data_IF_667776828791
#
_entry.id   IF_667776828791
#
_cell.length_a   1.000
_cell.length_b   1.000
_cell.length_c   1.000
_cell.angle_alpha   90.00
_cell.angle_beta   90.00
_cell.angle_gamma   90.00
#
_symmetry.space_group_name_H-M   'P 1'
#
loop_
_entity.id
_entity.type
_entity.pdbx_description
1 polymer ?
#
# COMPACT_ATOMS: atom_id res chain seq x y z
N UNK A 1 7.94 -6.44 69.48
CA UNK A 1 9.16 -5.63 69.67
C UNK A 1 8.82 -4.70 68.52
N UNK A 2 8.05 -3.47 68.76
CA UNK A 2 7.19 -2.42 68.11
C UNK A 2 8.35 -1.38 67.77
N UNK A 3 7.77 -1.04 66.28
CA UNK A 3 8.32 -0.06 65.62
C UNK A 3 7.45 0.43 64.26
N UNK A 4 6.22 0.87 64.55
CA UNK A 4 6.74 2.90 64.64
C UNK A 4 6.62 3.32 63.31
N UNK A 5 5.18 3.47 63.13
CA UNK A 5 4.66 4.80 61.96
C UNK A 5 4.56 6.07 62.18
N UNK A 6 5.16 6.85 61.29
CA UNK A 6 5.02 8.35 61.80
C UNK A 6 4.57 8.91 60.77
N UNK A 7 3.58 10.05 60.63
CA UNK A 7 2.46 10.48 59.77
C UNK A 7 3.07 11.37 58.82
N UNK A 8 2.72 11.30 57.33
CA UNK A 8 3.34 12.88 56.79
C UNK A 8 2.01 13.41 56.71
N UNK A 9 2.70 14.81 56.98
CA UNK A 9 1.88 16.26 56.75
C UNK A 9 1.65 16.72 55.44
N UNK A 10 0.29 16.78 55.17
CA UNK A 10 0.02 17.77 54.01
C UNK A 10 -0.20 19.26 54.21
N UNK A 11 0.61 19.69 53.21
CA UNK A 11 0.49 20.84 53.61
C UNK A 11 0.01 21.47 52.26
N UNK A 12 -1.69 22.06 52.21
CA UNK A 12 -2.36 22.92 51.30
C UNK A 12 -1.59 24.39 51.30
N UNK A 13 -1.37 24.34 49.94
CA UNK A 13 -0.52 25.77 49.20
C UNK A 13 -2.18 26.03 48.19
N UNK A 14 -2.60 26.92 48.65
CA UNK A 14 -3.75 27.89 47.88
C UNK A 14 -3.01 28.64 47.44
N UNK A 15 -3.19 28.53 45.90
CA UNK A 15 -3.04 29.70 44.90
C UNK A 15 -4.29 29.93 44.52
N UNK A 16 -4.00 31.68 44.33
CA UNK A 16 -5.06 32.66 43.61
C UNK A 16 -4.94 32.23 42.49
N UNK A 17 -6.16 32.34 41.74
CA UNK A 17 -6.26 32.66 40.44
C UNK A 17 -6.63 33.59 39.75
N UNK A 18 -5.06 34.21 39.32
CA UNK A 18 -5.10 35.55 38.28
C UNK A 18 -5.49 35.18 36.52
N UNK A 19 -6.34 35.56 36.23
CA UNK A 19 -7.14 35.11 35.07
C UNK A 19 -6.35 36.36 34.41
N UNK A 20 -5.54 36.13 33.44
CA UNK A 20 -4.94 36.21 32.44
C UNK A 20 -5.48 35.98 31.25
N UNK A 21 -6.24 36.67 30.20
CA UNK A 21 -6.52 36.94 29.48
C UNK A 21 -5.44 36.64 28.26
N UNK A 22 -4.47 35.55 28.01
CA UNK A 22 -4.19 35.54 26.84
C UNK A 22 -4.55 35.21 25.56
N UNK A 23 -4.12 35.31 24.05
CA UNK A 23 -4.96 35.02 22.88
C UNK A 23 -4.73 34.18 22.84
N UNK A 24 -5.99 33.49 22.00
CA UNK A 24 -5.97 32.21 21.65
C UNK A 24 -5.57 31.17 21.41
N UNK A 25 -4.73 30.28 21.42
CA UNK A 25 -4.02 29.07 20.54
C UNK A 25 -5.19 28.19 20.04
N UNK A 26 -5.13 29.41 18.45
CA UNK A 26 -6.16 28.45 17.65
C UNK A 26 -5.26 27.35 17.24
N UNK A 27 -6.38 25.81 17.34
CA UNK A 27 -5.77 24.53 16.92
C UNK A 27 -5.34 24.98 15.40
N UNK A 28 -4.32 24.74 15.63
CA UNK A 28 -3.79 24.24 13.64
C UNK A 28 -4.24 23.32 13.22
N UNK A 29 -4.24 22.16 14.14
CA UNK A 29 -4.71 20.94 13.65
C UNK A 29 -6.28 20.85 13.29
N UNK A 30 -7.18 21.48 14.03
CA UNK A 30 -8.83 21.51 13.47
C UNK A 30 -8.75 22.38 12.05
N UNK A 31 -8.03 23.14 11.24
CA UNK A 31 -8.31 23.97 10.52
C UNK A 31 -7.48 23.30 8.80
N UNK A 32 -6.19 22.37 9.53
CA UNK A 32 -5.59 21.55 8.43
C UNK A 32 -6.59 20.42 7.70
N UNK A 33 -7.35 19.96 8.65
CA UNK A 33 -7.95 19.09 8.25
C UNK A 33 -9.47 19.41 8.01
N UNK A 34 -9.55 20.24 7.76
CA UNK A 34 -10.80 21.16 6.94
C UNK A 34 -10.74 21.01 5.65
N UNK A 35 -9.06 21.12 5.11
CA UNK A 35 -8.58 21.37 4.04
C UNK A 35 -8.26 20.04 2.88
N UNK A 36 -8.36 19.05 3.88
CA UNK A 36 -8.11 17.79 3.25
C UNK A 36 -9.52 17.09 2.29
N UNK A 37 -9.28 16.67 1.41
CA UNK A 37 -10.79 16.13 0.34
C UNK A 37 -11.19 14.76 0.88
N UNK A 38 -12.63 15.06 0.39
CA UNK A 38 -13.42 14.01 1.28
C UNK A 38 -14.43 13.07 0.09
N UNK A 39 -14.00 12.42 -0.40
CA UNK A 39 -15.01 11.96 -2.06
C UNK A 39 -15.98 10.79 -1.16
N UNK A 40 -17.06 10.76 -1.98
CA UNK A 40 -17.97 9.57 -1.54
C UNK A 40 -17.85 9.09 -2.85
N UNK A 41 -18.72 7.77 -3.09
CA UNK A 41 -19.06 6.67 -4.43
C UNK A 41 -19.60 7.46 -5.36
N UNK A 42 -19.90 7.38 -6.50
CA UNK A 42 -20.87 7.98 -7.62
C UNK A 42 -20.09 7.27 -8.57
N UNK A 43 -21.29 6.47 -9.35
CA UNK A 43 -20.66 5.48 -10.20
C UNK A 43 -20.26 6.32 -12.24
N UNK A 44 -19.91 7.59 -12.09
CA UNK A 44 -19.01 8.40 -12.88
C UNK A 44 -18.12 8.52 -12.65
N UNK A 45 -17.69 8.11 -11.61
CA UNK A 45 -16.16 7.92 -11.28
C UNK A 45 -15.46 6.92 -11.69
N UNK A 46 -16.00 5.51 -12.32
CA UNK A 46 -15.63 4.65 -13.03
C UNK A 46 -15.07 4.70 -13.91
N UNK A 47 -13.74 4.06 -14.39
CA UNK A 47 -12.38 4.57 -15.40
C UNK A 47 -11.54 3.75 -15.79
N UNK A 48 -11.75 3.27 -16.81
CA UNK A 48 -12.44 3.93 -17.98
C UNK A 48 -14.08 2.94 -17.47
N UNK A 49 -14.81 3.43 -18.54
CA UNK A 49 -16.34 4.02 -18.10
C UNK A 49 -16.96 2.14 -18.59
N UNK A 50 -16.34 1.44 -19.51
CA UNK A 50 -16.36 0.18 -20.35
C UNK A 50 -16.29 -0.77 -19.56
N UNK A 51 -15.71 -0.74 -18.72
CA UNK A 51 -15.07 -1.96 -18.05
C UNK A 51 -13.93 -2.85 -18.34
N UNK A 52 -13.43 -2.01 -18.80
CA UNK A 52 -12.09 -2.68 -19.82
C UNK A 52 -10.95 -2.99 -19.25
N UNK A 53 -10.30 -3.44 -18.07
CA UNK A 53 -9.75 -3.55 -16.72
C UNK A 53 -9.88 -4.95 -16.58
N UNK A 54 -8.82 -5.89 -16.08
CA UNK A 54 -9.19 -6.75 -15.07
C UNK A 54 -8.29 -6.81 -13.83
N UNK A 55 -8.82 -6.54 -12.68
CA UNK A 55 -8.07 -6.42 -11.70
C UNK A 55 -6.91 -5.45 -11.38
N UNK A 56 -6.92 -4.38 -11.82
CA UNK A 56 -5.65 -3.01 -11.80
C UNK A 56 -5.80 -2.67 -10.78
N UNK A 57 -4.28 -3.23 -9.87
CA UNK A 57 -4.21 -3.40 -8.59
C UNK A 57 -3.64 -2.20 -8.49
N UNK A 58 -2.57 -1.75 -8.89
CA UNK A 58 -1.60 -0.68 -8.62
C UNK A 58 -1.48 0.24 -10.23
N UNK A 59 -0.43 1.14 -10.21
CA UNK A 59 -0.41 1.84 -11.19
C UNK A 59 0.63 3.28 -10.62
N UNK A 60 1.32 3.66 -11.93
CA UNK A 60 1.76 5.50 -12.05
C UNK A 60 1.30 6.39 -12.96
N UNK A 61 0.74 6.83 -12.46
CA UNK A 61 0.81 8.52 -13.83
C UNK A 61 1.83 9.34 -14.45
N UNK A 62 1.96 9.39 -15.78
CA UNK A 62 2.89 9.85 -16.53
C UNK A 62 2.72 11.11 -16.55
N UNK A 63 3.73 12.14 -16.66
CA UNK A 63 3.46 13.57 -16.71
C UNK A 63 2.71 13.83 -17.93
N UNK A 64 2.19 13.06 -19.01
CA UNK A 64 1.16 13.61 -19.69
C UNK A 64 -0.14 13.19 -19.46
N UNK A 65 -0.46 12.69 -18.10
CA UNK A 65 -1.41 12.37 -17.70
C UNK A 65 -1.81 10.82 -18.09
N UNK A 66 -1.16 10.08 -19.15
CA UNK A 66 -1.86 8.64 -18.81
C UNK A 66 -1.23 8.04 -17.49
N UNK A 67 -1.73 6.93 -17.68
CA UNK A 67 -1.39 5.69 -16.95
C UNK A 67 -1.17 4.60 -17.28
N UNK A 68 0.04 4.26 -16.27
CA UNK A 68 0.28 2.63 -16.42
C UNK A 68 -0.13 1.55 -15.44
N UNK A 69 -0.85 0.85 -15.88
CA UNK A 69 -1.40 0.50 -14.80
C UNK A 69 -0.84 -1.09 -14.70
N UNK A 70 -0.84 -1.83 -13.35
CA UNK A 70 -1.12 -3.42 -13.42
C UNK A 70 -2.28 -3.95 -13.87
N UNK A 71 -2.32 -4.17 -14.54
CA UNK A 71 -3.68 -5.30 -14.69
C UNK A 71 -3.26 -7.00 -14.30
N UNK A 72 -3.65 -7.37 -13.40
CA UNK A 72 -3.51 -8.87 -12.74
C UNK A 72 -3.59 -9.82 -13.53
N UNK A 73 -4.54 -9.77 -14.88
CA UNK A 73 -4.75 -10.94 -15.91
C UNK A 73 -4.38 -10.32 -17.14
N UNK A 74 -4.11 -9.28 -17.09
CA UNK A 74 -3.26 -8.90 -18.74
C UNK A 74 -1.94 -8.42 -18.34
N UNK A 75 -1.32 -8.03 -17.32
CA UNK A 75 -0.02 -7.67 -17.54
C UNK A 75 -0.21 -6.04 -17.41
N UNK A 76 0.83 -5.36 -17.89
CA UNK A 76 0.62 -3.93 -17.80
C UNK A 76 -0.04 -3.20 -19.21
N UNK A 77 -0.96 -2.18 -18.62
CA UNK A 77 -1.69 -1.44 -19.67
C UNK A 77 -1.52 -0.24 -19.49
N UNK A 78 -1.45 0.20 -20.27
CA UNK A 78 -1.39 1.88 -20.71
C UNK A 78 -2.83 2.97 -21.00
N UNK A 79 -3.54 3.47 -20.13
CA UNK A 79 -4.70 3.56 -20.43
C UNK A 79 -4.42 5.46 -20.49
N UNK A 80 -5.29 5.62 -21.84
CA UNK A 80 -5.10 7.08 -22.23
C UNK A 80 -6.57 7.70 -20.90
N UNK A 81 -5.82 9.10 -21.47
CA UNK A 81 -7.24 9.83 -20.86
C UNK A 81 -8.51 10.35 -21.05
N UNK A 82 -8.95 9.80 -22.58
CA UNK A 82 -10.44 8.92 -23.13
C UNK A 82 -10.46 7.95 -22.53
N UNK A 83 -9.80 7.03 -21.53
CA UNK A 83 -9.76 5.68 -20.84
C UNK A 83 -9.70 4.60 -22.13
N UNK A 84 -9.07 4.82 -23.04
CA UNK A 84 -8.62 3.64 -23.92
C UNK A 84 -7.52 3.27 -23.65
N UNK A 85 -7.70 1.61 -23.68
CA UNK A 85 -6.31 1.29 -23.09
C UNK A 85 -5.69 -0.10 -24.31
N UNK A 86 -4.61 -0.13 -24.08
CA UNK A 86 -3.64 -0.97 -24.57
C UNK A 86 -1.94 -1.87 -23.92
N UNK A 87 -1.98 -3.07 -23.99
CA UNK A 87 -0.76 -3.45 -23.44
C UNK A 87 0.33 -2.70 -23.25
N UNK A 88 1.13 -2.96 -22.48
CA UNK A 88 2.51 -2.08 -22.32
C UNK A 88 3.79 -2.70 -22.21
N UNK A 89 4.44 -2.77 -22.58
CA UNK A 89 5.85 -3.35 -22.09
C UNK A 89 6.01 -4.58 -22.82
N UNK A 90 7.19 -5.00 -22.82
CA UNK A 90 7.42 -6.34 -24.05
C UNK A 90 7.97 -7.30 -22.34
N UNK A 91 7.04 -7.63 -21.72
CA UNK A 91 6.82 -8.27 -19.88
C UNK A 91 7.22 -9.66 -20.29
N UNK A 92 6.27 -10.52 -21.64
CA UNK A 92 6.61 -12.00 -22.20
C UNK A 92 7.92 -11.98 -22.79
N UNK A 93 8.36 -11.30 -23.68
CA UNK A 93 9.97 -11.36 -23.87
C UNK A 93 11.02 -11.64 -23.11
N UNK A 94 10.65 -10.71 -21.75
CA UNK A 94 11.14 -11.11 -20.51
C UNK A 94 11.23 -12.18 -19.34
N UNK A 95 10.36 -12.66 -20.22
CA UNK A 95 9.91 -14.09 -19.75
C UNK A 95 8.52 -13.76 -18.35
N UNK A 96 7.54 -13.16 -18.68
CA UNK A 96 6.31 -12.86 -17.72
C UNK A 96 5.64 -14.08 -18.58
N UNK A 97 4.62 -14.59 -17.85
CA UNK A 97 3.81 -15.38 -18.35
C UNK A 97 2.41 -15.21 -17.53
N UNK A 98 1.95 -14.49 -18.07
CA UNK A 98 0.48 -14.69 -18.06
C UNK A 98 -0.67 -15.66 -18.61
N UNK A 99 -1.72 -16.09 -18.39
CA UNK A 99 -2.39 -17.10 -18.91
C UNK A 99 -4.00 -16.96 -18.82
N UNK A 100 -5.10 -16.02 -18.79
CA UNK A 100 -5.42 -15.84 -18.39
C UNK A 100 -6.62 -17.10 -18.95
N UNK A 101 -7.33 -17.48 -17.98
CA UNK A 101 -7.95 -17.64 -16.04
C UNK A 101 -6.91 -18.38 -15.29
N UNK A 102 -5.77 -18.77 -15.95
CA UNK A 102 -4.67 -19.70 -14.87
C UNK A 102 -3.52 -18.31 -14.09
N UNK A 103 -4.01 -17.23 -14.22
CA UNK A 103 -2.88 -16.28 -13.62
C UNK A 103 -1.57 -16.66 -12.99
N UNK A 104 -0.80 -17.65 -13.88
CA UNK A 104 0.74 -18.15 -13.74
C UNK A 104 1.53 -16.47 -13.71
N UNK A 105 1.08 -15.73 -13.84
CA UNK A 105 1.76 -14.07 -13.73
C UNK A 105 0.69 -12.81 -13.26
N UNK A 106 1.21 -12.16 -12.73
CA UNK A 106 0.23 -11.25 -11.72
C UNK A 106 1.17 -10.10 -11.67
N UNK A 107 1.00 -8.95 -12.42
CA UNK A 107 1.31 -7.45 -12.46
C UNK A 107 0.97 -6.62 -11.60
N UNK A 108 1.38 -6.46 -10.31
CA UNK A 108 0.84 -6.28 -9.24
C UNK A 108 1.29 -4.79 -8.64
N UNK A 109 2.55 -4.67 -7.68
CA UNK A 109 3.18 -3.44 -7.90
C UNK A 109 3.65 -2.72 -8.95
N UNK A 110 3.11 -1.54 -8.80
CA UNK A 110 3.76 -0.67 -10.14
C UNK A 110 4.70 0.49 -9.49
N UNK A 111 5.90 1.06 -9.42
CA UNK A 111 6.62 2.26 -8.81
C UNK A 111 7.87 3.00 -9.67
N UNK A 112 7.70 4.25 -10.01
CA UNK A 112 8.35 4.64 -10.77
C UNK A 112 9.88 4.58 -10.19
N UNK A 113 10.85 4.11 -10.82
CA UNK A 113 12.34 4.63 -10.40
C UNK A 113 12.86 6.08 -10.21
N UNK A 114 13.74 6.63 -9.24
CA UNK A 114 14.20 7.71 -9.29
C UNK A 114 14.76 8.08 -11.01
N UNK A 115 14.12 9.23 -10.93
CA UNK A 115 14.33 9.50 -12.24
C UNK A 115 12.99 9.81 -13.57
N UNK A 116 12.11 8.90 -12.71
CA UNK A 116 11.17 9.04 -13.79
C UNK A 116 11.17 8.08 -15.28
N UNK A 117 12.37 7.62 -15.53
CA UNK A 117 12.49 6.76 -17.05
C UNK A 117 12.13 5.68 -17.23
N UNK A 118 11.79 5.07 -15.83
CA UNK A 118 11.88 3.40 -15.91
C UNK A 118 10.84 3.09 -14.38
N UNK A 119 10.06 1.92 -14.78
CA UNK A 119 9.57 1.51 -13.91
C UNK A 119 9.84 0.04 -13.13
N UNK A 120 9.40 -0.25 -11.87
CA UNK A 120 9.54 -1.59 -11.42
C UNK A 120 8.48 -2.18 -11.22
N UNK A 121 8.08 -3.62 -11.85
CA UNK A 121 6.96 -3.98 -11.83
C UNK A 121 6.70 -5.40 -11.13
N UNK A 122 6.16 -5.39 -9.85
CA UNK A 122 6.26 -6.55 -9.31
C UNK A 122 5.62 -8.14 -9.63
N UNK A 123 5.62 -9.30 -9.92
CA UNK A 123 5.03 -9.92 -10.30
C UNK A 123 4.41 -10.85 -9.03
N UNK A 124 3.27 -10.52 -8.34
CA UNK A 124 2.85 -11.51 -7.40
C UNK A 124 2.25 -12.97 -7.47
N UNK A 125 2.58 -13.78 -8.85
CA UNK A 125 2.11 -14.83 -8.67
C UNK A 125 3.61 -15.94 -9.53
N UNK A 126 4.09 -15.03 -10.15
CA UNK A 126 5.35 -15.30 -10.96
C UNK A 126 6.76 -15.51 -10.07
N UNK A 127 6.53 -13.97 -9.23
CA UNK A 127 8.07 -14.01 -8.39
C UNK A 127 8.99 -13.25 -8.89
N UNK A 128 8.39 -12.50 -9.96
CA UNK A 128 9.67 -11.62 -10.99
C UNK A 128 9.58 -10.25 -10.28
N UNK A 129 10.75 -9.51 -10.38
CA UNK A 129 10.67 -8.31 -10.79
C UNK A 129 11.20 -7.77 -12.07
N UNK A 130 9.93 -7.10 -13.02
CA UNK A 130 10.61 -6.58 -14.28
C UNK A 130 10.89 -5.04 -14.25
N UNK A 131 11.70 -4.56 -14.93
CA UNK A 131 12.17 -2.85 -15.00
C UNK A 131 11.41 -2.99 -16.47
N UNK A 132 10.89 -1.68 -16.68
CA UNK A 132 10.20 -1.34 -18.32
C UNK A 132 10.97 0.16 -18.34
N UNK A 133 11.39 0.74 -19.95
CA UNK A 133 11.38 1.56 -19.78
C UNK A 133 9.84 2.67 -20.66
N UNK A 134 9.81 3.52 -19.86
CA UNK A 134 8.73 4.21 -20.01
C UNK A 134 8.41 4.37 -21.30
N UNK A 135 9.96 4.94 -22.04
CA UNK A 135 9.82 5.51 -23.52
C UNK A 135 8.97 4.39 -24.79
N UNK A 136 9.75 3.31 -24.32
CA UNK A 136 9.82 2.61 -25.20
C UNK A 136 8.96 1.55 -24.73
N UNK A 137 8.62 0.85 -23.68
CA UNK A 137 8.48 0.11 -22.82
C UNK A 137 9.06 -1.51 -23.01
N UNK A 138 10.21 -1.21 -23.80
CA UNK A 138 11.42 -2.48 -23.33
C UNK A 138 11.25 -2.37 -22.16
N UNK A 139 11.58 -4.03 -21.98
CA UNK A 139 11.81 -4.58 -20.55
C UNK A 139 12.42 -5.82 -20.32
N UNK A 140 13.16 -5.53 -18.99
CA UNK A 140 14.18 -6.60 -18.45
C UNK A 140 13.61 -7.23 -17.51
N UNK A 141 13.99 -8.48 -17.06
CA UNK A 141 13.70 -9.42 -15.55
C UNK A 141 15.15 -9.08 -14.90
N UNK A 142 15.43 -8.10 -13.76
CA UNK A 142 16.24 -8.15 -13.19
C UNK A 142 16.36 -8.93 -11.82
N UNK A 143 15.57 -9.67 -11.06
CA UNK A 143 15.70 -10.17 -10.09
C UNK A 143 14.39 -11.63 -10.69
N UNK A 144 14.61 -13.09 -9.57
CA UNK A 144 13.39 -13.96 -9.65
C UNK A 144 13.90 -14.13 -8.08
N UNK A 145 12.80 -13.74 -7.31
CA UNK A 145 12.28 -14.71 -6.38
C UNK A 145 11.27 -16.40 -6.36
N UNK A 146 11.96 -16.81 -5.30
CA UNK A 146 11.22 -18.10 -4.83
C UNK A 146 9.79 -17.87 -4.72
N UNK A 147 9.11 -16.94 -4.40
CA UNK A 147 7.87 -16.80 -3.87
C UNK A 147 7.34 -15.51 -4.82
N UNK A 148 6.23 -15.48 -5.22
CA UNK A 148 5.49 -14.19 -5.94
C UNK A 148 5.57 -12.77 -4.85
N UNK A 149 5.92 -11.81 -5.85
CA UNK A 149 6.63 -10.61 -5.28
C UNK A 149 5.45 -9.42 -4.96
N UNK A 150 5.14 -8.97 -4.11
CA UNK A 150 4.07 -7.98 -3.79
C UNK A 150 3.94 -6.84 -4.59
N UNK A 151 4.99 -6.33 -3.72
CA UNK A 151 5.42 -4.35 -3.94
C UNK A 151 7.24 -4.15 -4.52
N UNK A 152 7.44 -3.70 -5.03
CA UNK A 152 8.75 -3.17 -5.58
C UNK A 152 8.90 -1.92 -5.57
N UNK A 153 10.16 -1.02 -4.68
CA UNK A 153 10.35 0.08 -5.23
C UNK A 153 12.09 0.44 -4.88
N UNK A 154 12.86 1.24 -5.89
CA UNK A 154 13.85 1.61 -5.76
C UNK A 154 14.46 2.72 -4.98
N UNK A 155 15.24 2.52 -4.08
CA UNK A 155 15.73 4.16 -3.28
C UNK A 155 16.90 5.02 -4.27
N UNK A 156 17.30 5.86 -3.86
CA UNK A 156 18.03 6.94 -4.61
C UNK A 156 19.81 5.81 -4.49
N UNK A 157 20.14 5.14 -3.58
CA UNK A 157 21.02 4.42 -3.76
C UNK A 157 21.38 3.24 -4.98
N UNK A 158 19.99 3.05 -5.54
CA UNK A 158 19.86 2.40 -6.66
C UNK A 158 19.68 0.30 -6.15
N UNK A 159 19.25 0.32 -4.30
CA UNK A 159 18.82 -0.78 -4.16
C UNK A 159 17.55 -0.88 -4.43
N UNK A 160 16.56 -2.18 -4.41
CA UNK A 160 15.54 -2.70 -4.87
C UNK A 160 14.90 -2.93 -3.41
N UNK A 161 13.97 -2.29 -2.61
CA UNK A 161 13.08 -2.97 -1.99
C UNK A 161 11.72 -3.09 -1.99
N UNK A 162 11.57 -5.05 -1.56
CA UNK A 162 10.49 -5.67 -2.28
C UNK A 162 9.92 -6.37 -1.30
N UNK A 163 8.52 -6.59 -1.47
CA UNK A 163 7.51 -7.83 -0.46
C UNK A 163 7.26 -9.04 -0.70
N UNK A 164 7.35 -10.19 -0.06
CA UNK A 164 6.68 -11.25 -0.54
C UNK A 164 5.48 -11.38 0.98
N UNK A 165 4.49 -11.45 -0.07
CA UNK A 165 2.86 -11.60 1.24
C UNK A 165 2.98 -12.95 1.42
N UNK A 166 3.55 -14.26 0.81
CA UNK A 166 2.58 -15.56 1.19
C UNK A 166 4.22 -16.41 0.69
N UNK A 167 4.23 -17.57 1.15
CA UNK A 167 5.27 -18.52 0.64
C UNK A 167 4.48 -18.92 -0.62
N UNK A 168 3.83 -18.46 -1.52
CA UNK A 168 3.25 -18.95 -2.96
C UNK A 168 4.35 -18.92 -3.87
N UNK A 169 4.68 -20.33 -4.63
CA UNK A 169 6.04 -20.15 -5.18
C UNK A 169 4.94 -20.01 -6.45
N UNK A 170 5.31 -20.21 -7.71
CA UNK A 170 4.69 -19.72 -9.32
C UNK A 170 4.13 -21.30 -9.52
N UNK A 171 4.48 -21.98 -9.07
CA UNK A 171 3.80 -23.63 -9.15
C UNK A 171 2.06 -23.79 -8.51
N UNK A 172 2.19 -22.76 -6.90
CA UNK A 172 1.43 -22.95 -6.25
C UNK A 172 0.23 -21.67 -6.49
N UNK A 173 0.87 -20.27 -6.96
CA UNK A 173 0.07 -19.24 -7.65
C UNK A 173 -0.96 -18.57 -6.57
N UNK A 174 -1.61 -18.06 -7.36
CA UNK A 174 -2.89 -17.62 -6.67
C UNK A 174 -3.55 -18.12 -5.37
N UNK A 175 -3.90 -19.93 -5.43
CA UNK A 175 -4.74 -19.91 -4.56
C UNK A 175 -3.99 -19.94 -3.31
N UNK A 176 -2.59 -20.23 -3.12
CA UNK A 176 -1.83 -20.37 -1.79
C UNK A 176 -1.62 -18.61 -1.44
N UNK A 177 -1.45 -18.08 -2.33
CA UNK A 177 -1.52 -16.37 -1.72
C UNK A 177 -2.82 -16.71 -1.28
N UNK A 178 -4.15 -16.39 -1.45
CA UNK A 178 -5.33 -16.32 -0.86
C UNK A 178 -5.42 -16.94 0.75
N UNK A 179 -4.70 -18.46 0.59
CA UNK A 179 -4.83 -19.22 1.71
C UNK A 179 -4.40 -18.52 2.80
N UNK A 180 -3.14 -17.86 2.50
CA UNK A 180 -2.40 -17.23 3.95
C UNK A 180 -3.39 -15.40 3.87
N UNK A 181 -4.46 -15.01 3.31
CA UNK A 181 -5.25 -14.10 3.57
C UNK A 181 -6.28 -15.15 4.37
N UNK A 182 -6.72 -16.18 3.83
CA UNK A 182 -7.99 -17.36 4.44
C UNK A 182 -7.48 -17.38 6.20
N UNK A 183 -6.54 -18.09 6.66
CA UNK A 183 -5.95 -18.44 7.88
C UNK A 183 -4.40 -17.90 7.65
N UNK A 184 -4.60 -16.43 8.51
CA UNK A 184 -3.38 -15.52 8.96
C UNK A 184 -1.99 -16.70 9.10
N UNK A 185 -1.04 -16.12 8.31
CA UNK A 185 -0.12 -16.92 8.28
C UNK A 185 1.34 -16.01 8.30
N UNK A 186 2.46 -16.26 9.09
CA UNK A 186 3.41 -15.32 9.49
C UNK A 186 4.66 -15.31 8.51
N UNK A 187 4.06 -15.47 7.09
CA UNK A 187 4.88 -16.18 5.94
C UNK A 187 5.33 -15.00 5.23
N UNK A 188 4.93 -13.62 5.09
CA UNK A 188 5.30 -12.69 4.68
C UNK A 188 6.56 -11.65 4.72
N UNK A 189 7.44 -11.06 4.00
CA UNK A 189 8.78 -10.92 4.45
C UNK A 189 9.31 -9.72 3.71
N UNK A 190 9.78 -8.33 3.91
CA UNK A 190 10.42 -7.33 3.62
C UNK A 190 11.93 -7.96 3.36
N UNK A 191 11.92 -7.30 1.83
CA UNK A 191 13.64 -7.76 1.11
C UNK A 191 14.13 -6.81 0.41
N UNK A 192 15.83 -7.05 0.26
CA UNK A 192 16.43 -5.94 -0.03
C UNK A 192 17.95 -6.45 -0.85
N UNK A 193 17.32 -5.85 -2.55
CA UNK A 193 18.54 -6.06 -3.36
C UNK A 193 19.37 -4.93 -3.26
N UNK A 194 20.47 -4.87 -2.77
CA UNK A 194 21.60 -4.08 -2.42
C UNK A 194 22.33 -3.50 -3.71
N UNK A 195 23.53 -2.96 -3.62
CA UNK A 195 24.33 -2.35 -4.87
C UNK A 195 25.64 -2.62 -4.57
N UNK A 196 26.10 -3.80 -5.46
CA UNK A 196 27.45 -4.13 -5.31
C UNK A 196 28.31 -3.60 -6.55
N UNK A 197 29.53 -3.31 -6.51
CA UNK A 197 30.24 -2.71 -7.51
C UNK A 197 29.60 -2.26 -8.55
N UNK A 198 28.54 -1.00 -8.16
CA UNK A 198 27.82 -0.20 -9.33
C UNK A 198 26.68 -1.48 -9.93
N UNK A 199 26.38 -2.63 -9.58
CA UNK A 199 25.43 -3.20 -10.12
C UNK A 199 24.67 -4.13 -8.34
N UNK A 200 23.41 -4.19 -9.18
CA UNK A 200 22.36 -5.20 -8.12
C UNK A 200 22.68 -6.29 -7.84
N UNK A 201 22.38 -6.70 -6.40
CA UNK A 201 23.48 -7.98 -6.17
C UNK A 201 22.11 -8.51 -6.55
N UNK A 202 22.32 -10.11 -6.76
CA UNK A 202 21.56 -11.40 -7.37
C UNK A 202 21.30 -11.69 -6.24
N UNK A 203 21.42 -12.19 -5.24
CA UNK A 203 20.92 -12.21 -3.54
C UNK A 203 20.09 -11.31 -3.17
N UNK A 204 19.27 -11.23 -2.97
CA UNK A 204 17.90 -10.45 -1.85
C UNK A 204 18.84 -11.07 -0.12
N UNK A 205 18.65 -9.94 0.54
CA UNK A 205 18.73 -9.77 1.56
C UNK A 205 17.69 -9.31 2.76
N UNK A 206 16.95 -10.94 3.72
CA UNK A 206 15.80 -10.50 4.23
C UNK A 206 15.99 -9.48 5.56
N UNK A 207 15.36 -8.63 5.48
CA UNK A 207 15.23 -7.38 6.52
C UNK A 207 14.26 -7.53 7.86
N UNK A 208 13.25 -7.84 6.93
CA UNK A 208 12.31 -8.30 7.94
C UNK A 208 11.40 -9.54 7.62
N UNK A 209 11.01 -10.65 9.02
CA UNK A 209 9.99 -11.22 8.55
C UNK A 209 8.82 -11.16 9.48
N UNK A 210 8.67 -12.80 9.19
CA UNK A 210 7.88 -12.87 10.15
C UNK A 210 6.25 -12.18 10.03
N UNK A 211 5.70 -11.55 8.48
CA UNK A 211 4.98 -10.41 8.66
C UNK A 211 3.49 -11.67 8.49
N UNK A 212 2.35 -11.08 8.68
CA UNK A 212 1.15 -11.45 8.31
C UNK A 212 0.24 -10.42 7.04
N UNK A 213 0.65 -10.77 6.03
CA UNK A 213 0.92 -10.49 4.43
C UNK A 213 1.68 -9.11 4.17
N UNK A 214 2.56 -9.06 3.99
CA UNK A 214 3.38 -7.92 3.67
C UNK A 214 3.14 -7.75 2.55
N UNK A 215 2.59 -6.09 2.22
CA UNK A 215 1.77 -5.61 0.73
C UNK A 215 2.67 -4.07 0.50
N UNK A 216 2.05 -3.23 0.79
CA UNK A 216 2.78 -2.01 -0.01
C UNK A 216 3.90 -1.75 1.18
N UNK A 217 5.06 -1.03 0.19
CA UNK A 217 6.24 -0.59 0.73
C UNK A 217 6.36 0.49 0.11
N UNK A 218 6.31 2.05 0.70
CA UNK A 218 6.91 2.68 0.40
C UNK A 218 7.90 3.84 1.83
N UNK A 219 9.20 4.64 1.09
CA UNK A 219 10.15 5.38 1.45
C UNK A 219 10.07 6.74 1.28
N UNK A 220 10.32 7.58 2.49
CA UNK A 220 10.18 8.53 2.86
C UNK A 220 11.66 8.89 2.96
N UNK A 221 12.52 9.20 2.19
CA UNK A 221 14.27 8.95 2.33
C UNK A 221 14.02 10.52 2.79
N UNK A 222 13.65 11.77 2.34
CA UNK A 222 13.75 12.79 3.07
C UNK A 222 13.87 12.86 4.79
N UNK A 223 12.69 12.10 4.95
CA UNK A 223 12.68 12.40 6.45
C UNK A 223 13.39 10.98 7.08
N UNK A 224 13.92 10.02 6.85
CA UNK A 224 14.67 8.76 6.31
C UNK A 224 13.73 7.82 7.55
N UNK A 225 12.57 7.49 6.48
CA UNK A 225 11.39 6.13 7.30
C UNK A 225 11.35 5.46 5.94
N UNK A 226 10.83 4.30 6.73
CA UNK A 226 10.45 3.11 5.13
C UNK A 226 9.05 2.77 6.35
N UNK A 227 8.33 2.68 5.62
CA UNK A 227 6.74 2.34 5.70
C UNK A 227 6.02 0.72 4.93
N UNK A 228 5.58 0.46 5.89
CA UNK A 228 5.44 -1.41 5.43
C UNK A 228 3.99 -1.81 6.12
N UNK A 229 3.01 -2.06 4.94
CA UNK A 229 1.82 -2.73 5.35
C UNK A 229 1.78 -3.70 5.28
N UNK A 230 1.24 -4.43 6.85
CA UNK A 230 1.47 -5.49 6.90
C UNK A 230 -0.86 -5.52 7.34
N UNK A 231 -1.49 -6.31 5.74
CA UNK A 231 -2.81 -6.74 5.64
C UNK A 231 -3.68 -7.13 6.47
N UNK A 232 -3.28 -8.30 6.67
CA UNK A 232 -3.53 -9.12 7.67
C UNK A 232 -3.26 -9.11 9.02
N UNK A 233 -2.31 -8.57 9.34
CA UNK A 233 -1.53 -7.63 10.55
C UNK A 233 -2.50 -6.74 10.90
N UNK A 234 -3.22 -6.26 10.21
CA UNK A 234 -3.94 -4.71 10.49
C UNK A 234 -3.26 -3.82 10.73
N UNK A 235 -2.31 -3.13 10.05
CA UNK A 235 -1.57 -2.27 10.24
C UNK A 235 -0.86 -2.03 9.09
N UNK A 236 0.02 -0.77 9.12
CA UNK A 236 1.19 -0.10 8.71
C UNK A 236 2.26 -0.01 10.17
N UNK A 237 3.26 -0.63 9.55
CA UNK A 237 4.87 -0.42 10.58
C UNK A 237 5.29 1.02 9.79
N UNK A 238 6.03 1.47 10.54
CA UNK A 238 7.11 2.45 10.21
C UNK A 238 8.96 2.24 10.97
N UNK A 239 9.78 2.20 10.37
CA UNK A 239 11.11 2.15 10.52
C UNK A 239 12.06 3.21 10.38
N UNK A 240 12.97 3.98 10.62
CA UNK A 240 14.06 4.23 10.95
C UNK A 240 14.63 3.61 9.94
N UNK A 241 15.30 4.21 8.21
CA UNK A 241 15.92 3.53 7.34
C UNK A 241 17.01 4.06 7.28
N UNK A 242 18.39 3.30 6.71
CA UNK A 242 19.59 3.80 6.71
C UNK A 242 20.02 3.03 5.44
N UNK A 243 19.77 3.79 4.25
CA UNK A 243 19.63 3.54 2.97
C UNK A 243 21.41 3.45 2.29
N UNK A 244 22.19 3.56 2.98
CA UNK A 244 23.65 3.31 3.08
C UNK A 244 23.72 1.96 3.63
N UNK A 245 23.37 1.53 5.07
CA UNK A 245 23.64 0.53 5.39
C UNK A 245 22.63 -0.30 4.77
N UNK A 246 21.59 -0.44 4.52
CA UNK A 246 20.76 -1.20 3.63
C UNK A 246 19.88 -1.79 5.54
N UNK A 247 19.77 -1.06 6.37
CA UNK A 247 19.28 -1.32 7.74
C UNK A 247 18.04 -0.96 8.18
N UNK A 248 17.09 -1.57 9.14
CA UNK A 248 15.90 -0.94 9.59
C UNK A 248 16.25 -0.83 10.99
N UNK A 249 15.82 0.22 11.70
CA UNK A 249 15.63 0.62 12.72
C UNK A 249 14.79 0.97 13.50
N UNK A 250 14.31 1.22 14.83
CA UNK A 250 13.18 1.75 15.71
C UNK A 250 11.75 1.15 14.80
N UNK A 251 11.76 -0.09 14.92
CA UNK A 251 10.11 -0.65 14.41
C UNK A 251 9.29 0.02 15.49
N UNK A 252 8.02 0.50 14.78
CA UNK A 252 6.86 1.04 15.37
C UNK A 252 6.10 1.04 14.71
N UNK A 253 4.40 0.37 14.78
CA UNK A 253 3.20 0.67 14.40
C UNK A 253 2.95 2.36 14.69
N UNK A 254 2.97 2.80 13.06
CA UNK A 254 2.18 3.81 12.49
C UNK A 254 0.74 3.88 12.40
N UNK A 255 0.63 3.46 11.83
CA UNK A 255 -1.35 2.98 11.69
C UNK A 255 -1.68 1.72 12.20
N UNK A 256 -2.67 1.72 13.11
CA UNK A 256 -3.73 0.16 13.44
C UNK A 256 -4.45 0.31 12.83
N UNK A 257 -5.50 -1.31 13.31
CA UNK A 257 -6.77 -1.16 12.97
C UNK A 257 -6.72 -0.57 11.55
N UNK A 258 -6.36 -1.53 10.44
CA UNK A 258 -6.34 -1.27 9.12
C UNK A 258 -5.64 -2.37 8.15
N UNK A 259 -6.26 -3.03 7.75
CA UNK A 259 -6.43 -4.11 6.95
C UNK A 259 -5.38 -3.23 5.59
N UNK A 260 -4.19 -2.50 5.45
CA UNK A 260 -3.46 -1.99 4.48
C UNK A 260 -3.21 -2.32 3.27
N UNK A 261 -3.17 -2.07 2.11
CA UNK A 261 -2.99 -2.79 0.98
C UNK A 261 -2.09 -1.98 0.39
N UNK A 262 -2.29 -1.18 -0.97
CA UNK A 262 -0.68 -0.41 -1.01
C UNK A 262 -0.94 0.86 -0.60
N UNK A 263 0.96 1.68 -0.85
CA UNK A 263 1.21 2.72 -0.13
C UNK A 263 1.34 3.82 -1.09
N UNK A 264 1.24 4.77 -0.93
CA UNK A 264 1.68 5.95 -1.63
C UNK A 264 1.93 7.04 -0.93
N UNK A 265 3.07 7.59 -1.04
CA UNK A 265 3.47 9.05 -0.32
C UNK A 265 3.30 10.08 -1.35
N UNK A 266 2.52 11.23 -1.27
CA UNK A 266 1.98 12.49 -2.00
C UNK A 266 3.46 13.65 -1.93
N UNK A 267 4.10 13.39 -1.34
CA UNK A 267 5.43 14.62 -1.06
C UNK A 267 5.22 15.42 -0.50
N UNK A 268 3.61 15.64 0.02
CA UNK A 268 3.25 16.68 0.17
C UNK A 268 2.95 16.59 2.44
N UNK A 269 3.90 14.92 2.30
CA UNK A 269 3.62 14.96 3.93
C UNK A 269 2.38 13.84 4.28
N UNK A 270 1.83 13.57 3.52
CA UNK A 270 0.71 11.94 3.64
C UNK A 270 0.99 11.34 2.83
N UNK A 271 1.33 9.83 3.62
CA UNK A 271 1.03 8.53 3.51
C UNK A 271 -0.62 8.36 2.83
N UNK A 272 -0.60 7.85 1.36
CA UNK A 272 -1.42 7.17 1.19
C UNK A 272 -2.37 6.03 1.78
N UNK A 273 -3.00 5.38 2.29
CA UNK A 273 -3.37 3.83 2.70
C UNK A 273 -4.68 3.47 2.24
N UNK A 274 -4.33 2.42 1.15
CA UNK A 274 -5.57 1.61 1.10
C UNK A 274 -6.21 0.56 1.82
N UNK A 275 -7.26 0.52 1.60
CA UNK A 275 -8.37 -0.68 2.93
C UNK A 275 -9.28 -1.17 1.74
N UNK A 276 -8.65 -2.09 1.43
CA UNK A 276 -9.84 -3.36 0.44
C UNK A 276 -10.84 -3.65 1.44
N UNK A 277 -10.89 -4.00 2.75
CA UNK A 277 -12.11 -4.34 3.59
C UNK A 277 -13.01 -3.72 3.72
N UNK A 278 -12.32 -2.45 4.29
CA UNK A 278 -13.15 -1.41 4.36
C UNK A 278 -13.29 -0.32 3.30
N UNK A 279 -13.09 -0.63 2.17
CA UNK A 279 -13.29 -0.14 1.01
C UNK A 279 -13.28 1.52 1.06
N UNK A 280 -11.82 1.82 2.07
CA UNK A 280 -11.33 3.08 2.33
C UNK A 280 -10.10 3.61 1.45
N UNK A 281 -10.08 4.90 1.04
CA UNK A 281 -8.65 5.37 1.21
C UNK A 281 -8.01 6.19 2.38
N UNK A 282 -6.91 5.90 3.50
CA UNK A 282 -6.84 6.68 4.18
C UNK A 282 -5.72 7.96 3.51
N UNK A 283 -5.65 9.41 4.49
CA UNK A 283 -4.36 10.17 4.29
C UNK A 283 -3.85 10.39 5.80
N UNK A 284 -3.02 10.28 5.95
CA UNK A 284 -1.84 9.76 7.51
C UNK A 284 -0.85 10.88 7.20
N UNK A 285 -0.99 11.64 8.07
CA UNK A 285 -0.05 12.63 8.10
C UNK A 285 1.12 12.35 8.73
N UNK A 286 2.10 12.02 7.88
CA UNK A 286 4.27 11.49 8.10
C UNK A 286 4.70 12.29 9.32
N UNK A 287 4.42 13.41 9.82
CA UNK A 287 4.80 13.98 10.93
C UNK A 287 4.39 13.55 11.94
N UNK A 288 2.60 13.83 12.00
CA UNK A 288 1.94 13.78 13.40
C UNK A 288 1.02 12.65 13.79
N UNK A 289 0.98 11.92 12.36
CA UNK A 289 0.10 10.14 12.81
C UNK A 289 -1.28 10.48 12.21
N UNK A 290 -2.08 11.74 12.03
CA UNK A 290 -3.23 11.97 12.27
C UNK A 290 -3.70 11.27 11.19
N UNK A 291 -4.73 11.03 11.09
CA UNK A 291 -5.55 10.40 9.93
C UNK A 291 -7.07 10.98 9.50
N UNK A 292 -6.83 10.68 8.14
CA UNK A 292 -8.65 11.45 7.59
C UNK A 292 -8.98 10.63 6.13
N UNK A 293 -10.13 10.34 6.44
CA UNK A 293 -10.63 9.10 5.51
C UNK A 293 -11.13 10.19 4.44
N UNK A 294 -10.22 10.03 3.28
CA UNK A 294 -10.24 10.47 2.25
C UNK A 294 -11.27 10.41 1.09
N UNK A 295 -11.78 9.11 0.99
CA UNK A 295 -12.87 7.89 0.46
C UNK A 295 -13.54 7.02 0.99
N UNK A 296 -14.27 6.75 1.33
CA UNK A 296 -14.96 5.47 1.57
C UNK A 296 -16.29 5.34 1.32
N UNK A 297 -16.42 3.77 0.61
CA UNK A 297 -17.57 2.98 0.26
C UNK A 297 -18.17 2.29 0.63
N UNK A 298 -18.74 1.86 2.39
CA UNK A 298 -19.24 0.89 2.73
C UNK A 298 -20.87 1.14 3.70
N UNK A 299 -21.23 0.44 2.87
CA UNK A 299 -22.84 0.32 3.59
C UNK A 299 -22.38 -0.37 5.66
N UNK A 300 -23.59 -0.06 6.35
CA UNK A 300 -23.69 -1.10 7.32
C UNK A 300 -23.31 -2.00 7.49
N UNK A 301 -24.08 -2.97 6.19
CA UNK A 301 -24.01 -4.27 5.91
C UNK A 301 -22.67 -4.84 6.00
N UNK A 302 -22.10 -3.84 4.49
CA UNK A 302 -20.35 -4.13 4.81
C UNK A 302 -19.73 -3.97 6.00
N UNK A 303 -19.80 -3.20 6.99
CA UNK A 303 -18.95 -3.75 8.05
C UNK A 303 -19.20 -3.93 8.72
N UNK A 304 -20.25 -4.83 8.74
CA UNK A 304 -20.90 -5.87 9.65
C UNK A 304 -19.73 -7.00 9.22
N UNK A 305 -19.92 -7.07 8.04
CA UNK A 305 -18.82 -8.18 7.07
C UNK A 305 -17.37 -8.05 7.66
N UNK A 306 -17.25 -6.94 7.18
CA UNK A 306 -15.59 -6.65 7.43
C UNK A 306 -15.18 -6.95 8.86
N UNK A 307 -16.07 -6.81 9.97
CA UNK A 307 -15.76 -7.08 11.29
C UNK A 307 -15.83 -8.32 11.52
N UNK A 308 -16.58 -9.26 10.73
CA UNK A 308 -16.83 -10.41 11.10
C UNK A 308 -15.73 -10.96 10.90
N UNK A 309 -14.97 -10.73 9.22
CA UNK A 309 -13.69 -11.45 8.61
C UNK A 309 -12.86 -11.22 9.64
N UNK A 310 -12.66 -9.36 10.40
CA UNK A 310 -11.33 -9.32 11.01
C UNK A 310 -11.40 -10.61 12.36
N UNK A 311 -12.81 -10.10 12.85
CA UNK A 311 -12.91 -11.61 13.93
C UNK A 311 -12.55 -12.98 14.12
N UNK A 312 -12.67 -13.51 12.31
CA UNK A 312 -12.78 -14.78 12.11
C UNK A 312 -11.01 -14.58 12.07
N UNK A 313 -9.83 -13.37 11.63
CA UNK A 313 -8.85 -13.60 11.26
C UNK A 313 -7.61 -13.66 12.41
N UNK A 314 -8.38 -13.25 13.74
CA UNK A 314 -8.01 -13.20 15.03
C UNK A 314 -8.08 -14.62 15.94
N UNK A 315 -9.27 -15.04 15.49
CA UNK A 315 -9.54 -16.38 16.33
C UNK A 315 -8.49 -17.74 14.84
N UNK A 316 -8.27 -17.25 13.87
CA UNK A 316 -7.42 -17.93 13.12
C UNK A 316 -8.54 -18.79 12.45
N UNK A 317 -9.69 -18.81 11.93
CA UNK A 317 -10.59 -19.43 11.62
C UNK A 317 -10.52 -18.54 10.00
N UNK A 318 -10.91 -19.44 9.02
CA UNK A 318 -11.43 -19.41 7.18
C UNK A 318 -12.31 -17.99 7.58
N UNK A 319 -11.70 -17.61 6.46
CA UNK A 319 -12.87 -16.30 6.40
C UNK A 319 -12.98 -16.02 4.87
N UNK A 320 -12.16 -16.39 3.59
CA UNK A 320 -11.93 -16.10 2.33
C UNK A 320 -13.76 -16.38 1.89
N UNK A 321 -14.29 -17.10 2.30
CA UNK A 321 -16.00 -17.27 1.87
C UNK A 321 -16.80 -15.74 2.04
N UNK A 322 -16.40 -14.75 3.01
CA UNK A 322 -16.93 -13.57 3.38
C UNK A 322 -16.22 -12.67 1.84
N UNK A 323 -15.36 -12.83 1.57
CA UNK A 323 -14.46 -11.82 0.51
C UNK A 323 -14.97 -12.00 -0.77
N UNK A 324 -16.00 -11.24 -0.84
CA UNK A 324 -17.51 -11.66 -2.20
C UNK A 324 -17.57 -10.38 -2.54
N UNK A 325 -18.34 -9.84 -3.52
CA UNK A 325 -18.58 -8.94 -4.34
C UNK A 325 -19.27 -7.82 -3.33
N UNK A 326 -20.25 -8.43 -2.63
CA UNK A 326 -21.34 -8.49 -1.95
C UNK A 326 -20.26 -6.96 -1.23
N UNK A 327 -19.12 -7.37 -0.65
CA UNK A 327 -18.15 -6.47 0.12
C UNK A 327 -18.15 -5.38 -0.28
N UNK A 328 -18.12 -5.23 -1.35
CA UNK A 328 -17.41 -3.61 -2.38
C UNK A 328 -18.57 -3.60 -2.70
N UNK A 329 -19.24 -4.17 -3.74
CA UNK A 329 -20.58 -3.42 -4.05
C UNK A 329 -21.23 -2.27 -3.70
N UNK A 330 -21.23 -0.88 -4.48
CA UNK A 330 -21.52 -0.80 -5.72
C UNK A 330 -19.59 -0.66 -6.56
N UNK A 331 -18.87 -0.56 -5.68
CA UNK A 331 -17.90 -0.56 -6.41
C UNK A 331 -17.33 -1.40 -7.31
N UNK A 332 -16.49 -1.03 -8.41
CA UNK A 332 -16.18 -2.35 -9.49
C UNK A 332 -14.92 -3.54 -9.11
N UNK A 333 -14.65 -3.14 -7.24
CA UNK A 333 -13.94 -3.73 -6.94
C UNK A 333 -12.82 -3.34 -5.40
N UNK A 334 -12.79 -3.74 -4.38
CA UNK A 334 -12.08 -3.67 -3.14
C UNK A 334 -11.05 -2.99 -3.62
N UNK A 335 -10.50 -1.57 -2.70
CA UNK A 335 -9.74 -0.44 -2.95
C UNK A 335 -8.13 -1.03 -2.79
N UNK A 336 -7.48 -0.86 -3.50
CA UNK A 336 -6.05 -1.53 -3.46
C UNK A 336 -4.77 -0.67 -3.31
N UNK A 337 -5.10 0.26 -3.61
CA UNK A 337 -4.15 1.41 -4.08
C UNK A 337 -4.96 3.10 -4.87
N UNK A 338 -3.94 4.06 -4.86
CA UNK A 338 -4.16 5.28 -5.13
C UNK A 338 -2.85 5.18 -6.07
N UNK A 339 -3.51 5.93 -7.80
CA UNK A 339 -2.62 6.45 -8.73
C UNK A 339 -2.60 8.23 -8.20
N UNK A 340 -1.37 8.87 -8.01
CA UNK A 340 -1.26 10.17 -7.84
C UNK A 340 -0.85 11.17 -8.74
N UNK A 341 -1.49 11.65 -9.42
CA UNK A 341 -0.79 13.17 -10.46
C UNK A 341 0.01 13.85 -9.92
N UNK A 342 0.67 14.49 -11.05
CA UNK A 342 1.78 15.61 -10.54
C UNK A 342 0.92 16.43 -9.81
N UNK A 343 1.38 16.96 -8.88
CA UNK A 343 1.40 17.76 -7.81
C UNK A 343 -0.15 17.30 -6.72
N UNK A 344 0.05 15.77 -6.65
CA UNK A 344 -1.57 15.35 -6.07
C UNK A 344 -2.39 14.87 -6.53
N UNK A 345 -2.74 15.51 -7.89
CA UNK A 345 -4.22 15.31 -8.72
C UNK A 345 -4.05 15.19 -10.37
N UNK A 346 -4.59 14.48 -10.93
CA UNK A 346 -6.01 13.97 -10.38
C UNK A 346 -5.38 12.61 -9.68
N UNK A 347 -6.43 11.78 -8.97
CA UNK A 347 -6.40 10.42 -8.13
C UNK A 347 -6.93 10.02 -8.74
N UNK A 348 -6.62 8.62 -8.82
CA UNK A 348 -7.21 7.53 -9.04
C UNK A 348 -7.07 6.58 -7.98
N UNK A 349 -8.32 5.28 -7.84
CA UNK A 349 -7.72 4.78 -6.65
C UNK A 349 -8.26 3.06 -7.66
N UNK A 350 -7.11 2.15 -7.13
CA UNK A 350 -7.08 1.25 -7.84
C UNK A 350 -8.41 -0.21 -7.33
N UNK A 351 -7.91 -1.27 -7.58
CA UNK A 351 -8.74 -2.46 -7.23
C UNK A 351 -8.90 -3.79 -7.60
N UNK A 352 -9.21 -4.44 -7.15
CA UNK A 352 -9.65 -6.06 -7.66
C UNK A 352 -10.51 -5.98 -8.54
N UNK A 353 -11.29 -5.42 -8.90
CA UNK A 353 -12.35 -5.34 -10.19
C UNK A 353 -11.89 -4.97 -11.42
N UNK A 354 -13.15 -4.31 -12.23
CA UNK A 354 -12.71 -4.42 -14.03
C UNK A 354 -11.99 -3.09 -14.18
N UNK A 355 -12.19 -1.49 -13.48
CA UNK A 355 -11.66 -0.31 -13.67
C UNK A 355 -11.41 0.76 -12.33
N UNK A 356 -10.90 1.49 -12.54
CA UNK A 356 -10.30 2.39 -11.36
C UNK A 356 -11.37 3.36 -11.41
N UNK A 357 -11.43 4.00 -9.96
CA UNK A 357 -11.79 4.97 -9.53
C UNK A 357 -11.65 6.19 -9.51
N UNK A 358 -11.67 7.38 -10.70
CA UNK A 358 -11.36 8.75 -11.21
C UNK A 358 -11.90 9.43 -10.44
N UNK A 359 -11.02 9.97 -9.25
CA UNK A 359 -11.81 11.33 -8.04
C UNK A 359 -11.70 12.85 -8.71
N UNK A 360 -12.88 13.10 -8.79
CA UNK A 360 -13.17 14.48 -8.90
C UNK A 360 -11.66 14.96 -8.27
N UNK A 361 -11.36 16.66 -9.10
CA UNK A 361 -10.64 17.78 -8.51
C UNK A 361 -11.59 18.12 -7.12
#
# INVERSE_FOLDING_TARGET
MSRGCAPYRVVCVSWMLLAGCGPGQGNAGESEAALLPQWSYDSTLVFPADGSLARPEDGVMLPDGRLIVADQVHGLRLVQTDGSSRPFGELAAAGYAHRPPDHNGGANGVALEPGGTHLLVADVFGGAIYRVEVSSGATEKLYQHRYGINSAVRDSRGAIWFTHSAHNTPEEGEPRLWAAVDVARPEGALLRLGMRDGRLATEAELVVDSLLFANGVAIDEAAGYLYLAETVGGRVLRYRVDLDAGTLRERSVFVDSVGADNLELDGEGYLWVASPLSNEMLLVNTATGARHTAFRALTPEQQAVAAEFERRGLAGESRMELFTPAVWAPLPGPVTGAILGPGGEPVYLTGLGNALLRLPR
#
